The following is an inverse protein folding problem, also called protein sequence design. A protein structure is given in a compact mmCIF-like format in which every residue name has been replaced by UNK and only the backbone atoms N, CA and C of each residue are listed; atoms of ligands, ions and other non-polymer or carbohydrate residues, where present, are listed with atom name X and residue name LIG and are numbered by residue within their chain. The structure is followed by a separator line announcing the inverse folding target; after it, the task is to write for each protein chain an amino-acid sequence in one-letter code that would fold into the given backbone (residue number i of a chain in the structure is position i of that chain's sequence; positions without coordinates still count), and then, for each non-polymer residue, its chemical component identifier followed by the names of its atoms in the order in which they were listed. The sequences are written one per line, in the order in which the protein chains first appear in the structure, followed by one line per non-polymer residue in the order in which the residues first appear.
data_IF_202988840173
#
_entry.id   IF_202988840173
#
_cell.length_a   1.000
_cell.length_b   1.000
_cell.length_c   1.000
_cell.angle_alpha   90.00
_cell.angle_beta   90.00
_cell.angle_gamma   90.00
#
_symmetry.space_group_name_H-M   'P 1'
#
loop_
_entity.id
_entity.type
_entity.pdbx_description
1 polymer ?
#
# COMPACT_ATOMS: atom_id res chain seq x y z
N UNK A 1 13.89 37.84 2.06
CA UNK A 1 13.91 36.85 1.02
C UNK A 1 13.47 37.63 -0.28
N UNK A 2 14.95 37.45 -0.88
CA UNK A 2 15.48 37.80 -2.58
C UNK A 2 15.72 37.15 -3.21
N UNK A 3 15.04 35.76 -3.22
CA UNK A 3 15.24 34.58 -4.24
C UNK A 3 14.82 34.67 -5.37
N UNK A 4 15.32 35.46 -6.45
CA UNK A 4 14.90 35.70 -7.88
C UNK A 4 16.54 34.59 -8.38
N UNK A 5 15.89 33.15 -8.36
CA UNK A 5 16.72 32.46 -9.11
C UNK A 5 16.39 32.55 -10.21
N UNK A 6 17.12 32.85 -11.25
CA UNK A 6 16.60 32.26 -12.91
C UNK A 6 16.02 30.70 -12.75
N UNK A 7 14.63 30.73 -12.84
CA UNK A 7 13.43 29.46 -12.71
C UNK A 7 14.28 28.98 -14.11
N UNK A 8 14.22 27.62 -14.41
CA UNK A 8 14.79 27.01 -15.20
C UNK A 8 12.76 26.27 -16.00
N UNK A 9 13.16 27.23 -16.96
CA UNK A 9 11.86 26.74 -17.54
C UNK A 9 12.60 26.18 -19.33
N UNK A 10 12.04 25.35 -19.82
CA UNK A 10 12.11 24.51 -21.03
C UNK A 10 12.98 24.77 -22.25
N UNK A 11 13.64 23.70 -22.50
CA UNK A 11 13.76 23.35 -23.64
C UNK A 11 13.50 24.26 -24.58
N UNK A 12 14.51 24.96 -25.82
CA UNK A 12 14.28 25.27 -27.05
C UNK A 12 15.33 25.75 -28.18
N UNK A 13 16.04 25.07 -29.07
CA UNK A 13 16.62 25.66 -30.26
C UNK A 13 17.45 27.18 -30.50
N UNK A 14 17.50 27.64 -29.87
CA UNK A 14 17.76 29.27 -30.24
C UNK A 14 18.91 30.07 -29.34
N UNK A 15 20.21 29.71 -29.34
CA UNK A 15 20.95 30.79 -29.04
C UNK A 15 21.42 31.46 -27.62
N UNK A 16 20.85 30.29 -26.44
CA UNK A 16 20.26 31.73 -25.28
C UNK A 16 21.69 30.68 -24.97
N UNK A 17 22.72 31.87 -24.20
CA UNK A 17 23.98 32.00 -23.30
C UNK A 17 23.10 31.29 -21.95
N UNK A 18 23.64 29.90 -21.44
CA UNK A 18 22.94 29.32 -20.13
C UNK A 18 23.58 30.28 -19.20
N UNK A 19 22.69 30.39 -18.06
CA UNK A 19 22.46 31.07 -17.14
C UNK A 19 24.40 31.25 -16.53
N UNK A 20 25.05 30.48 -16.43
CA UNK A 20 26.40 30.36 -16.01
C UNK A 20 27.46 30.98 -16.98
N UNK A 21 27.16 31.22 -17.73
CA UNK A 21 27.72 31.78 -19.27
C UNK A 21 27.42 33.67 -18.73
N UNK A 22 26.37 33.46 -18.79
CA UNK A 22 25.62 34.87 -18.91
C UNK A 22 26.67 35.53 -17.35
N UNK A 23 26.25 34.89 -16.37
CA UNK A 23 27.04 35.42 -14.88
C UNK A 23 28.86 35.79 -14.92
N UNK A 24 29.28 34.34 -15.67
CA UNK A 24 30.89 34.75 -16.04
C UNK A 24 30.96 36.11 -16.64
N UNK A 25 30.29 35.99 -18.10
CA UNK A 25 30.67 36.93 -18.38
C UNK A 25 30.13 38.51 -17.95
N UNK A 26 29.67 38.37 -16.73
CA UNK A 26 29.45 39.62 -16.02
C UNK A 26 30.64 39.99 -15.18
N UNK A 27 30.91 38.94 -14.24
CA UNK A 27 32.10 38.86 -13.28
C UNK A 27 33.36 38.88 -14.14
N UNK A 28 33.82 38.54 -15.29
CA UNK A 28 34.63 38.40 -16.37
C UNK A 28 34.42 40.74 -16.79
N UNK A 29 33.53 40.95 -16.60
CA UNK A 29 33.07 42.75 -17.57
C UNK A 29 33.57 43.45 -16.12
N UNK A 30 33.17 43.06 -15.23
CA UNK A 30 33.41 43.81 -13.46
C UNK A 30 34.86 43.83 -13.22
N UNK A 31 35.64 42.07 -13.32
CA UNK A 31 36.73 42.48 -12.97
C UNK A 31 37.51 42.76 -14.31
N UNK A 32 37.85 43.10 -15.68
CA UNK A 32 38.53 43.44 -16.09
C UNK A 32 38.10 45.60 -16.26
N UNK A 33 37.03 45.93 -15.74
CA UNK A 33 37.26 47.09 -15.55
C UNK A 33 37.77 47.69 -13.91
N UNK A 34 37.33 47.08 -13.48
CA UNK A 34 38.22 46.96 -12.15
C UNK A 34 39.68 46.96 -12.21
N UNK A 35 39.95 46.48 -13.15
CA UNK A 35 41.71 46.26 -13.76
C UNK A 35 41.69 47.72 -14.28
N UNK A 36 41.43 48.38 -15.01
CA UNK A 36 42.06 49.75 -15.54
C UNK A 36 41.42 50.82 -15.02
N UNK A 37 39.95 50.74 -14.29
CA UNK A 37 39.51 52.23 -13.15
C UNK A 37 40.61 52.36 -12.33
N UNK A 38 41.25 53.49 -11.96
CA UNK A 38 42.24 54.19 -10.87
C UNK A 38 41.57 53.88 -9.15
N UNK A 39 40.10 54.45 -9.35
CA UNK A 39 39.46 54.08 -8.32
C UNK A 39 38.67 52.85 -8.03
N UNK A 40 39.24 52.18 -6.94
CA UNK A 40 38.02 51.10 -6.43
C UNK A 40 36.77 50.88 -6.97
N UNK A 41 36.46 50.15 -7.62
CA UNK A 41 34.94 49.78 -8.01
C UNK A 41 34.29 49.46 -6.31
N UNK A 42 33.34 50.52 -5.72
CA UNK A 42 32.61 50.27 -4.63
C UNK A 42 31.29 49.35 -4.92
N UNK A 43 31.84 47.86 -4.76
CA UNK A 43 31.08 47.04 -5.32
C UNK A 43 30.77 45.90 -3.83
N UNK A 44 29.37 46.27 -3.47
CA UNK A 44 28.93 45.61 -2.17
C UNK A 44 29.97 44.03 -1.69
N UNK A 45 30.09 43.81 -0.69
CA UNK A 45 30.94 42.56 -0.96
C UNK A 45 29.96 41.55 -0.41
N UNK A 46 29.15 41.89 -0.07
CA UNK A 46 28.09 40.69 -0.19
C UNK A 46 27.26 39.84 -1.37
N UNK A 47 27.29 40.76 -2.13
CA UNK A 47 27.57 40.74 -3.65
C UNK A 47 28.05 40.07 -4.56
N UNK A 48 29.72 40.43 -4.21
CA UNK A 48 30.95 39.81 -4.68
C UNK A 48 30.81 37.92 -3.97
N UNK A 49 30.73 38.03 -2.56
CA UNK A 49 30.76 36.79 -2.04
C UNK A 49 29.18 35.92 -2.64
N UNK A 50 28.05 36.94 -3.01
CA UNK A 50 26.88 36.01 -3.48
C UNK A 50 27.27 35.44 -4.81
N UNK A 51 27.84 35.97 -6.02
CA UNK A 51 28.51 35.34 -6.91
C UNK A 51 29.76 33.83 -6.72
N UNK A 52 30.42 34.57 -5.51
CA UNK A 52 31.36 33.21 -5.86
C UNK A 52 30.64 32.17 -4.81
N UNK A 53 29.79 31.94 -3.73
CA UNK A 53 29.03 31.06 -3.61
C UNK A 53 27.91 30.86 -4.61
N UNK A 54 27.83 31.32 -5.68
CA UNK A 54 27.22 30.59 -6.74
C UNK A 54 28.03 29.95 -7.75
N UNK A 55 29.15 30.34 -8.00
CA UNK A 55 29.99 29.33 -8.77
C UNK A 55 30.52 28.53 -7.91
N UNK A 56 30.76 28.42 -6.37
CA UNK A 56 31.05 27.41 -5.77
C UNK A 56 30.04 26.20 -5.35
N UNK A 57 29.00 26.75 -5.16
CA UNK A 57 27.42 25.82 -5.45
C UNK A 57 27.16 25.01 -5.91
N UNK A 58 27.58 25.17 -7.64
CA UNK A 58 27.02 24.35 -8.92
C UNK A 58 28.30 22.78 -8.70
N UNK A 59 29.33 23.09 -7.66
CA UNK A 59 29.82 22.04 -7.46
C UNK A 59 31.06 21.30 -9.21
N UNK A 60 30.48 20.14 -9.63
CA UNK A 60 30.94 19.70 -10.83
C UNK A 60 29.82 20.03 -12.29
N UNK A 61 30.13 20.99 -13.09
CA UNK A 61 29.26 20.92 -14.08
C UNK A 61 28.89 20.24 -14.74
N UNK A 62 27.61 19.40 -15.47
CA UNK A 62 27.75 18.50 -16.58
C UNK A 62 28.17 19.06 -17.82
N UNK A 63 28.59 19.47 -18.32
CA UNK A 63 29.57 20.04 -19.57
C UNK A 63 31.37 21.05 -19.18
N UNK A 64 31.75 20.18 -20.08
CA UNK A 64 33.17 21.09 -20.40
C UNK A 64 32.96 22.66 -20.45
N UNK A 65 32.02 22.78 -21.46
CA UNK A 65 32.03 24.56 -21.35
C UNK A 65 31.74 24.92 -20.21
N UNK A 66 30.92 24.61 -19.76
CA UNK A 66 30.56 25.04 -17.96
C UNK A 66 31.48 25.10 -17.01
N UNK A 67 32.46 24.16 -17.11
CA UNK A 67 33.01 24.18 -16.45
C UNK A 67 34.34 25.12 -16.61
N UNK A 68 34.63 25.49 -17.88
CA UNK A 68 35.29 26.45 -18.29
C UNK A 68 34.81 27.77 -18.08
N UNK A 69 33.59 28.40 -18.18
CA UNK A 69 33.44 29.14 -17.58
C UNK A 69 32.80 29.47 -15.82
N UNK A 70 32.83 28.53 -15.19
CA UNK A 70 33.14 28.36 -14.23
C UNK A 70 34.58 28.67 -13.27
N UNK A 71 35.74 27.86 -13.69
CA UNK A 71 36.62 28.59 -13.41
C UNK A 71 36.92 29.81 -13.65
N UNK A 72 36.56 30.46 -15.33
CA UNK A 72 37.11 31.67 -15.50
C UNK A 72 36.45 32.65 -14.13
N UNK A 73 35.16 32.68 -14.31
CA UNK A 73 34.61 33.34 -13.00
C UNK A 73 35.71 33.48 -11.97
N UNK A 74 35.78 32.27 -11.47
CA UNK A 74 36.28 32.09 -9.99
C UNK A 74 37.33 32.56 -10.11
N UNK A 75 38.53 32.21 -11.33
CA UNK A 75 40.01 33.33 -11.26
C UNK A 75 39.84 34.62 -11.33
N UNK A 76 38.78 35.14 -11.91
CA UNK A 76 38.47 36.72 -12.09
C UNK A 76 38.13 37.15 -10.51
N UNK A 77 37.19 36.47 -9.96
CA UNK A 77 36.97 36.96 -8.45
C UNK A 77 38.31 36.79 -7.83
N UNK A 78 39.30 35.68 -7.67
CA UNK A 78 40.48 35.58 -7.19
C UNK A 78 41.31 36.88 -7.24
N UNK A 79 41.45 37.36 -8.85
CA UNK A 79 42.07 38.19 -8.89
C UNK A 79 41.29 39.90 -8.81
N UNK A 80 40.12 39.85 -8.25
CA UNK A 80 39.00 41.65 -8.36
C UNK A 80 39.73 42.24 -7.49
N UNK A 81 40.26 43.45 -7.69
CA UNK A 81 40.75 44.58 -6.84
C UNK A 81 40.08 45.30 -6.09
N UNK A 82 40.10 44.97 -4.61
CA UNK A 82 39.37 45.77 -3.66
C UNK A 82 37.96 44.75 -3.22
N UNK A 83 38.29 43.99 -3.71
CA UNK A 83 37.34 42.79 -3.24
C UNK A 83 37.03 41.28 -3.18
N UNK A 84 38.64 40.75 -2.82
CA UNK A 84 38.35 39.48 -3.16
C UNK A 84 37.64 38.69 -2.06
N UNK A 85 36.66 37.95 -2.79
CA UNK A 85 35.74 37.24 -1.57
C UNK A 85 36.71 36.33 -0.99
N UNK A 86 36.17 36.02 0.60
CA UNK A 86 36.68 35.32 1.51
C UNK A 86 35.18 34.03 1.99
N UNK A 87 35.69 33.19 1.33
CA UNK A 87 35.16 31.66 1.75
C UNK A 87 35.14 31.20 3.14
N UNK A 88 33.64 31.39 4.00
CA UNK A 88 34.09 30.34 5.12
C UNK A 88 33.54 29.33 4.64
N UNK A 89 34.30 28.28 4.65
CA UNK A 89 34.19 26.81 4.83
C UNK A 89 34.14 25.99 6.01
N UNK A 90 33.56 24.79 6.48
CA UNK A 90 33.55 23.84 7.10
C UNK A 90 33.85 22.44 6.54
N UNK A 91 35.19 21.86 6.98
CA UNK A 91 35.67 20.44 6.80
C UNK A 91 34.77 19.61 7.14
N UNK A 92 34.39 19.35 8.02
CA UNK A 92 33.00 18.61 8.85
C UNK A 92 31.91 19.71 9.17
N UNK A 93 30.89 19.58 8.87
CA UNK A 93 29.46 19.84 9.34
C UNK A 93 28.28 18.97 10.53
N UNK A 94 29.40 17.78 10.30
CA UNK A 94 28.64 17.06 11.66
C UNK A 94 29.59 16.40 12.77
N UNK A 95 29.10 16.68 13.81
CA UNK A 95 30.14 16.57 15.30
C UNK A 95 29.47 15.89 16.41
N UNK A 96 30.42 15.18 16.95
CA UNK A 96 30.20 14.09 17.58
C UNK A 96 30.56 15.17 19.15
N UNK A 97 29.39 14.98 19.84
CA UNK A 97 29.28 15.17 21.42
C UNK A 97 29.95 14.29 21.86
N UNK A 98 29.66 12.77 21.84
CA UNK A 98 30.53 11.96 22.46
C UNK A 98 31.97 11.57 22.31
N UNK A 99 32.39 11.77 21.39
CA UNK A 99 33.88 11.52 20.49
C UNK A 99 33.99 13.21 20.81
N UNK A 100 33.42 13.95 21.06
CA UNK A 100 34.09 15.22 21.85
C UNK A 100 35.04 15.62 20.53
N UNK A 101 34.09 16.11 18.96
CA UNK A 101 34.58 16.37 17.75
C UNK A 101 34.41 17.80 18.21
N UNK A 102 35.73 18.61 17.86
CA UNK A 102 35.66 20.05 17.43
C UNK A 102 35.39 20.70 16.13
N UNK A 103 34.57 21.25 16.29
CA UNK A 103 34.27 22.47 15.20
C UNK A 103 35.33 23.38 14.28
N UNK A 104 35.93 22.89 13.42
CA UNK A 104 36.96 23.46 12.64
C UNK A 104 36.20 24.36 11.45
N UNK A 105 36.58 25.63 11.47
CA UNK A 105 36.26 26.81 10.46
C UNK A 105 37.56 27.14 9.40
N UNK A 106 37.32 26.73 8.30
CA UNK A 106 38.52 27.27 7.29
C UNK A 106 37.72 28.46 7.08
N UNK A 107 39.06 29.41 6.50
CA UNK A 107 38.68 30.75 5.82
C UNK A 107 39.87 30.93 4.72
N UNK A 108 39.33 30.73 3.09
CA UNK A 108 40.19 30.86 2.42
C UNK A 108 39.58 31.67 0.96
N UNK A 109 40.35 32.42 0.46
CA UNK A 109 39.83 32.77 -1.24
C UNK A 109 39.14 31.89 -1.85
N UNK A 110 38.09 32.31 -3.43
CA UNK A 110 37.68 30.97 -3.66
C UNK A 110 38.74 29.87 -4.79
N UNK A 111 40.12 30.31 -4.90
CA UNK A 111 40.63 28.89 -5.14
C UNK A 111 41.82 28.39 -4.18
N UNK A 112 41.28 28.69 -2.77
CA UNK A 112 41.68 27.99 -1.65
C UNK A 112 42.88 28.93 -1.08
N UNK A 113 43.42 29.87 -1.87
CA UNK A 113 44.67 30.18 -0.97
C UNK A 113 44.68 31.00 0.35
N UNK A 114 45.42 31.28 1.05
CA UNK A 114 45.70 31.48 2.61
C UNK A 114 44.84 32.97 2.62
N UNK A 115 43.83 33.02 3.68
CA UNK A 115 43.55 34.21 3.90
C UNK A 115 44.61 35.26 4.90
N UNK A 116 44.17 36.55 4.70
CA UNK A 116 45.14 37.39 5.36
C UNK A 116 44.90 36.84 6.96
N UNK A 117 45.58 37.96 8.20
CA UNK A 117 45.64 37.77 9.33
C UNK A 117 43.92 38.11 9.81
N UNK A 118 42.92 37.44 10.08
CA UNK A 118 41.46 37.57 10.37
C UNK A 118 41.36 36.90 11.84
N UNK A 119 40.17 37.40 12.27
CA UNK A 119 39.67 36.65 13.58
C UNK A 119 38.00 36.08 13.13
N UNK A 120 37.92 34.68 13.23
CA UNK A 120 36.29 34.06 13.60
C UNK A 120 35.59 34.25 14.42
N UNK A 121 34.45 35.20 14.18
CA UNK A 121 33.85 34.75 16.05
C UNK A 121 31.88 33.88 15.44
N UNK A 122 32.02 33.35 16.27
CA UNK A 122 30.51 32.15 16.74
C UNK A 122 30.12 33.32 17.21
N UNK A 123 28.72 33.91 16.72
CA UNK A 123 27.52 35.01 16.99
C UNK A 123 26.59 34.83 17.58
N UNK A 124 25.56 33.58 16.92
CA UNK A 124 24.49 33.55 16.96
C UNK A 124 24.29 31.68 16.43
N UNK A 125 23.27 30.86 17.64
CA UNK A 125 23.06 29.37 17.06
C UNK A 125 21.58 29.66 17.51
N UNK A 126 20.94 29.14 16.41
CA UNK A 126 19.54 29.06 15.95
C UNK A 126 19.64 27.16 16.03
N UNK A 127 18.59 26.82 16.79
CA UNK A 127 18.04 25.35 16.61
C UNK A 127 17.41 25.64 15.59
N UNK A 128 17.37 24.31 14.47
CA UNK A 128 16.25 24.55 13.58
C UNK A 128 15.38 24.49 13.65
N UNK A 129 14.58 25.09 13.05
CA UNK A 129 12.43 25.03 13.07
C UNK A 129 12.23 25.65 14.34
N UNK A 130 13.33 26.58 14.88
CA UNK A 130 12.94 27.85 15.68
C UNK A 130 13.39 28.95 15.67
N UNK A 131 12.41 30.38 15.61
CA UNK A 131 12.84 31.17 15.88
C UNK A 131 13.99 31.81 17.14
N UNK A 132 14.15 30.50 17.76
CA UNK A 132 15.16 30.92 19.23
C UNK A 132 16.38 31.57 18.91
N UNK A 133 16.68 32.39 19.21
CA UNK A 133 18.69 32.79 18.15
C UNK A 133 19.39 32.77 19.98
N UNK A 134 20.20 31.61 20.53
CA UNK A 134 21.20 32.03 21.55
C UNK A 134 22.31 33.05 21.23
N UNK A 135 22.45 34.07 21.35
CA UNK A 135 23.53 35.07 20.99
C UNK A 135 24.79 34.84 21.79
N UNK A 136 25.82 34.66 20.74
CA UNK A 136 26.83 33.79 21.57
C UNK A 136 27.64 34.54 21.03
N UNK A 137 28.71 35.73 21.79
CA UNK A 137 29.98 36.20 21.31
C UNK A 137 31.50 35.41 21.38
N UNK A 138 31.61 34.49 20.74
CA UNK A 138 32.64 33.63 21.38
C UNK A 138 34.17 33.31 20.00
N UNK A 139 34.93 34.16 20.46
CA UNK A 139 36.13 33.93 19.68
C UNK A 139 36.67 32.44 19.18
N UNK A 140 37.07 32.30 17.97
CA UNK A 140 37.87 31.04 17.87
C UNK A 140 38.97 31.21 18.01
N UNK A 141 39.51 29.98 18.29
CA UNK A 141 41.18 29.89 18.34
C UNK A 141 41.54 29.49 16.83
N UNK A 142 42.98 30.46 16.78
CA UNK A 142 43.60 29.91 15.33
C UNK A 142 44.84 29.06 15.54
N UNK A 143 44.42 27.91 14.79
CA UNK A 143 45.79 26.89 14.61
C UNK A 143 46.26 26.93 13.17
N UNK A 144 48.03 27.63 13.70
CA UNK A 144 48.50 28.17 12.63
C UNK A 144 48.76 26.72 11.51
N UNK A 145 49.29 25.89 12.32
CA UNK A 145 49.72 24.39 11.33
C UNK A 145 48.63 23.64 10.37
N UNK A 146 47.27 24.31 10.83
CA UNK A 146 46.40 23.46 9.52
C UNK A 146 46.00 24.96 8.79
N UNK A 147 45.96 25.93 9.13
CA UNK A 147 45.44 27.33 8.90
C UNK A 147 43.48 27.78 9.40
N UNK A 148 43.42 26.73 10.55
CA UNK A 148 41.79 26.88 10.90
C UNK A 148 42.04 27.39 12.15
N UNK A 149 40.91 27.64 12.09
CA UNK A 149 39.74 28.46 13.59
C UNK A 149 39.28 27.18 14.30
N UNK A 150 39.37 26.99 15.19
CA UNK A 150 38.82 25.69 16.02
C UNK A 150 37.79 26.05 16.67
N UNK A 151 36.60 25.93 17.24
CA UNK A 151 36.44 26.41 18.15
C UNK A 151 36.36 25.00 19.43
N UNK A 152 37.10 24.97 20.55
CA UNK A 152 38.03 24.09 21.64
C UNK A 152 36.50 23.23 22.45
N UNK A 153 35.66 23.65 22.35
CA UNK A 153 34.25 23.72 23.38
C UNK A 153 33.11 24.24 22.96
N UNK A 154 31.88 23.28 22.79
CA UNK A 154 30.91 23.82 22.39
C UNK A 154 30.13 24.27 23.40
N UNK A 155 29.48 25.04 22.93
CA UNK A 155 28.18 26.25 24.50
C UNK A 155 27.58 25.31 24.70
N UNK A 156 27.30 25.36 26.50
CA UNK A 156 26.49 24.66 27.54
C UNK A 156 24.76 24.48 26.80
N UNK A 157 24.51 25.50 25.70
CA UNK A 157 23.20 25.36 25.19
C UNK A 157 22.92 24.71 24.40
N UNK A 158 24.19 23.86 23.52
CA UNK A 158 23.88 23.14 22.22
C UNK A 158 24.49 21.78 22.71
N UNK A 159 23.11 20.62 22.11
CA UNK A 159 23.21 19.77 22.47
C UNK A 159 23.02 18.52 21.21
N UNK A 160 22.45 16.92 21.60
CA UNK A 160 22.16 16.44 20.23
C UNK A 160 21.24 17.05 19.36
N UNK A 161 21.36 17.39 18.24
CA UNK A 161 19.96 18.36 17.40
C UNK A 161 20.87 18.80 16.18
N UNK A 162 19.72 18.93 15.85
CA UNK A 162 19.95 19.89 14.15
C UNK A 162 20.39 21.77 14.67
N UNK A 163 21.30 22.29 14.22
CA UNK A 163 21.55 23.52 14.63
C UNK A 163 21.64 24.90 13.48
N UNK A 164 21.73 26.07 13.63
CA UNK A 164 22.20 26.67 12.38
C UNK A 164 23.09 27.77 13.16
N UNK A 165 24.51 27.72 12.82
CA UNK A 165 25.64 28.70 13.46
C UNK A 165 25.91 29.59 12.75
N UNK A 166 25.92 30.85 13.29
CA UNK A 166 26.14 32.05 12.65
C UNK A 166 27.67 32.66 12.77
N UNK A 167 28.27 32.56 11.87
CA UNK A 167 29.72 32.79 11.74
C UNK A 167 30.14 34.22 11.04
N UNK A 168 30.93 35.38 11.96
CA UNK A 168 31.33 36.44 11.47
C UNK A 168 32.50 36.64 11.25
N UNK A 169 33.13 37.14 10.13
CA UNK A 169 34.65 37.49 9.94
C UNK A 169 35.24 38.90 10.23
N UNK A 170 36.38 38.71 11.27
CA UNK A 170 36.69 40.01 11.96
C UNK A 170 37.58 40.31 10.75
N UNK A 171 38.37 41.39 10.48
CA UNK A 171 39.84 41.69 10.29
C UNK A 171 40.31 42.11 11.82
N UNK A 172 41.82 41.68 11.52
CA UNK A 172 42.39 42.31 12.67
C UNK A 172 43.20 43.33 12.05
N UNK A 173 43.32 43.78 11.29
CA UNK A 173 44.10 45.11 10.67
C UNK A 173 42.45 45.63 9.64
N UNK A 174 42.79 47.02 10.05
CA UNK A 174 41.19 47.63 9.16
C UNK A 174 41.49 48.26 7.39
N UNK A 175 42.67 47.97 6.86
CA UNK A 175 43.21 47.90 5.79
C UNK A 175 42.76 46.81 4.60
N UNK A 176 42.78 45.70 5.20
CA UNK A 176 41.92 44.44 4.86
C UNK A 176 40.52 44.37 4.07
N UNK A 177 39.95 45.24 5.27
CA UNK A 177 38.49 45.55 4.73
C UNK A 177 38.05 46.53 3.40
N UNK A 178 39.47 47.31 2.96
CA UNK A 178 39.30 47.39 1.89
C UNK A 178 39.44 46.56 0.71
N UNK A 179 40.23 45.85 0.69
CA UNK A 179 40.89 44.86 -0.13
C UNK A 179 40.13 43.47 -0.28
N UNK A 180 39.52 42.70 0.87
CA UNK A 180 38.75 41.62 1.05
C UNK A 180 37.23 42.04 1.23
N UNK A 181 36.45 40.95 0.58
CA UNK A 181 35.15 40.72 0.92
C UNK A 181 34.26 39.84 2.09
N UNK A 182 33.78 40.33 2.53
CA UNK A 182 33.12 39.30 3.96
C UNK A 182 31.72 39.67 3.13
N UNK A 183 30.45 38.81 3.51
CA UNK A 183 29.52 39.10 3.70
C UNK A 183 28.67 39.54 4.70
N UNK A 184 28.94 39.72 5.64
CA UNK A 184 28.96 39.24 7.45
C UNK A 184 28.77 38.58 7.36
N UNK A 185 27.46 37.91 8.23
CA UNK A 185 27.05 36.93 9.03
C UNK A 185 26.58 35.56 8.51
N UNK A 186 27.90 34.68 7.99
CA UNK A 186 27.36 33.29 7.21
C UNK A 186 26.68 32.33 8.31
N UNK A 187 25.46 32.09 7.77
CA UNK A 187 24.59 31.54 8.36
C UNK A 187 25.09 29.13 7.84
N UNK A 188 25.56 28.70 8.71
CA UNK A 188 25.56 27.15 8.33
C UNK A 188 25.20 25.95 8.99
N UNK A 189 24.58 25.24 8.54
CA UNK A 189 23.66 24.01 9.08
C UNK A 189 24.83 23.32 9.40
N UNK A 190 24.50 23.04 11.27
CA UNK A 190 25.37 22.05 11.75
C UNK A 190 24.84 21.04 12.30
N UNK A 191 25.52 19.58 12.34
CA UNK A 191 24.46 18.35 12.78
C UNK A 191 24.95 18.14 13.83
N UNK A 192 24.23 17.92 15.11
CA UNK A 192 25.31 17.69 16.30
C UNK A 192 24.75 16.43 16.90
N UNK A 193 25.81 15.37 16.47
CA UNK A 193 25.39 13.88 17.00
C UNK A 193 26.03 13.29 18.29
N UNK A 194 25.18 12.34 18.44
CA UNK A 194 25.42 12.02 20.26
C UNK A 194 25.17 10.71 20.39
N UNK A 195 25.74 9.52 21.51
CA UNK A 195 24.59 8.62 21.66
C UNK A 195 23.82 8.72 22.99
N UNK A 196 22.48 8.13 22.49
CA UNK A 196 21.24 8.53 23.48
C UNK A 196 21.24 7.00 24.21
N UNK A 197 20.90 7.33 25.36
CA UNK A 197 20.47 6.75 26.34
C UNK A 197 19.67 6.41 26.57
N UNK A 198 19.53 5.15 26.33
CA UNK A 198 17.78 4.16 26.98
C UNK A 198 17.62 3.79 28.62
N UNK A 199 16.98 4.44 29.01
CA UNK A 199 16.29 4.01 30.14
C UNK A 199 14.96 3.90 30.63
N UNK A 200 14.96 3.11 31.58
CA UNK A 200 13.24 2.66 31.90
C UNK A 200 12.27 1.97 30.85
N UNK A 201 13.25 1.33 30.37
CA UNK A 201 12.09 0.26 29.07
C UNK A 201 11.69 -0.83 29.90
N UNK A 202 10.45 -1.07 29.00
CA UNK A 202 9.85 -1.99 29.82
C UNK A 202 8.42 -2.24 29.03
N UNK A 203 8.27 -3.58 29.37
CA UNK A 203 7.01 -4.10 28.04
C UNK A 203 6.20 -4.81 29.38
N UNK A 204 5.12 -4.86 29.55
CA UNK A 204 3.71 -5.01 30.08
C UNK A 204 2.66 -5.37 29.56
N UNK A 205 2.02 -6.70 29.78
CA UNK A 205 0.49 -6.94 29.69
C UNK A 205 -0.44 -6.45 30.84
N UNK A 206 -1.33 -5.41 30.26
CA UNK A 206 -2.54 -4.71 30.98
C UNK A 206 -3.78 -5.50 30.76
N UNK A 207 -4.79 -5.59 32.26
CA UNK A 207 -5.79 -6.31 31.95
C UNK A 207 -7.09 -4.56 32.36
N UNK A 208 -8.01 -4.94 31.29
CA UNK A 208 -8.68 -4.18 31.21
C UNK A 208 -9.59 -3.01 32.09
N UNK A 209 -9.82 -3.81 33.30
CA UNK A 209 -10.87 -3.41 34.19
C UNK A 209 -9.88 -2.71 35.41
N UNK A 210 -8.57 -2.79 35.47
CA UNK A 210 -8.27 -2.07 36.41
C UNK A 210 -6.71 -1.50 36.47
N UNK A 211 -6.23 -1.63 34.94
CA UNK A 211 -5.08 -0.75 34.75
C UNK A 211 -4.05 -1.87 35.37
N UNK A 212 -4.14 -3.35 36.31
CA UNK A 212 -3.54 -4.10 36.88
C UNK A 212 -2.65 -4.71 36.02
N UNK A 213 -1.73 -4.99 35.92
CA UNK A 213 -0.23 -5.30 35.35
C UNK A 213 -0.32 -6.78 35.98
N UNK A 214 -0.36 -7.61 34.74
CA UNK A 214 -0.44 -9.21 34.82
C UNK A 214 1.22 -9.46 34.71
N UNK A 215 1.79 -9.19 33.25
CA UNK A 215 2.96 -9.43 33.28
C UNK A 215 3.74 -8.15 33.31
N UNK A 216 5.00 -7.68 33.66
CA UNK A 216 6.24 -6.82 33.67
C UNK A 216 7.43 -7.08 33.37
N UNK A 217 8.24 -6.89 32.47
CA UNK A 217 9.09 -7.42 32.08
C UNK A 217 10.45 -5.93 32.16
N UNK A 218 11.22 -5.89 32.39
CA UNK A 218 12.43 -5.18 31.88
C UNK A 218 13.29 -5.45 30.64
N UNK A 219 13.05 -4.30 30.08
CA UNK A 219 14.11 -4.84 28.57
C UNK A 219 15.57 -3.86 28.59
N UNK A 220 16.25 -4.30 28.54
CA UNK A 220 17.50 -3.90 28.04
C UNK A 220 17.82 -3.65 26.66
N UNK A 221 18.59 -2.18 26.51
CA UNK A 221 18.52 -2.05 25.21
C UNK A 221 18.96 -0.99 25.40
N UNK A 222 19.86 -1.08 24.13
CA UNK A 222 20.14 -1.64 22.75
C UNK A 222 20.77 -3.35 23.49
N UNK A 223 20.44 -4.35 23.65
CA UNK A 223 21.22 -5.88 23.88
C UNK A 223 20.16 -7.09 23.42
N UNK A 224 20.40 -8.05 24.31
CA UNK A 224 19.77 -8.75 23.79
C UNK A 224 18.71 -9.42 24.93
N UNK A 225 17.16 -9.11 24.74
CA UNK A 225 16.17 -8.95 25.48
C UNK A 225 15.10 -9.99 24.77
N UNK A 226 15.03 -11.02 25.23
CA UNK A 226 14.52 -12.31 24.89
C UNK A 226 12.96 -12.31 25.56
N UNK A 227 11.84 -11.72 25.57
CA UNK A 227 10.68 -11.27 26.06
C UNK A 227 9.60 -12.14 25.65
N UNK A 228 9.14 -13.53 26.27
CA UNK A 228 7.87 -14.35 25.83
C UNK A 228 6.65 -13.95 26.31
N UNK A 229 5.68 -13.58 25.85
CA UNK A 229 4.90 -12.97 26.50
C UNK A 229 3.33 -13.48 26.00
N UNK A 230 2.27 -13.78 26.71
CA UNK A 230 0.82 -14.23 25.83
C UNK A 230 -0.29 -13.03 26.41
N UNK A 231 -0.90 -13.20 25.58
CA UNK A 231 -1.93 -12.21 25.99
C UNK A 231 -3.32 -12.60 24.86
N UNK A 232 -4.49 -12.03 25.81
CA UNK A 232 -5.89 -12.54 25.50
C UNK A 232 -6.14 -10.99 24.26
N UNK A 233 -7.97 -11.03 23.44
CA UNK A 233 -8.15 -9.98 22.79
C UNK A 233 -8.58 -8.93 23.97
N UNK A 234 -8.82 -9.09 25.03
CA UNK A 234 -9.43 -8.35 26.08
C UNK A 234 -7.88 -7.32 26.69
N UNK A 235 -6.80 -8.20 26.64
CA UNK A 235 -6.15 -7.46 27.67
C UNK A 235 -5.06 -6.23 26.15
N UNK A 236 -4.12 -4.97 27.10
CA UNK A 236 -3.31 -4.66 26.14
C UNK A 236 -1.85 -4.63 26.06
N UNK A 237 -1.37 -4.49 25.62
CA UNK A 237 0.18 -4.51 25.38
C UNK A 237 0.94 -3.25 25.59
N UNK A 238 1.32 -2.95 27.23
CA UNK A 238 1.90 -1.70 26.98
C UNK A 238 3.41 -1.56 26.77
N UNK A 239 4.36 -0.62 25.82
CA UNK A 239 5.93 -0.28 25.64
C UNK A 239 5.82 0.86 26.18
N UNK A 240 6.75 1.05 27.15
CA UNK A 240 7.62 2.17 27.49
C UNK A 240 9.19 2.20 27.52
N UNK A 241 9.41 3.61 27.60
CA UNK A 241 11.07 3.83 27.49
C UNK A 241 11.13 5.66 27.49
N UNK A 242 12.32 5.67 28.01
CA UNK A 242 13.01 7.10 28.28
C UNK A 242 14.12 7.01 27.51
N UNK A 243 14.37 8.31 26.44
CA UNK A 243 15.52 8.26 25.74
C UNK A 243 16.24 9.62 26.11
N UNK A 244 17.32 10.05 26.60
CA UNK A 244 18.31 11.06 26.86
C UNK A 244 19.03 10.96 26.36
N UNK A 245 20.04 12.14 26.24
CA UNK A 245 20.91 12.67 25.69
C UNK A 245 22.17 13.06 26.46
N UNK A 246 23.29 12.79 25.94
CA UNK A 246 25.10 12.77 26.49
C UNK A 246 24.09 13.93 27.70
N UNK A 247 23.74 14.81 27.70
CA UNK A 247 23.81 16.21 28.46
C UNK A 247 22.47 16.15 29.60
N UNK A 248 21.94 15.15 29.36
CA UNK A 248 20.33 14.31 30.06
C UNK A 248 19.10 15.05 29.66
N UNK A 249 19.03 15.60 29.05
CA UNK A 249 17.95 16.38 28.33
C UNK A 249 16.81 14.78 27.86
N UNK A 250 15.59 15.19 27.92
CA UNK A 250 15.01 14.13 26.83
C UNK A 250 15.39 14.71 25.62
N UNK A 251 15.26 13.29 24.66
CA UNK A 251 15.35 13.02 23.34
C UNK A 251 14.26 12.74 22.44
N UNK A 252 14.17 13.40 21.68
CA UNK A 252 12.93 12.69 20.37
C UNK A 252 13.35 12.90 19.08
N UNK A 253 13.66 11.39 18.77
CA UNK A 253 14.44 10.68 17.63
C UNK A 253 12.92 11.14 16.40
N UNK A 254 13.11 11.33 15.64
CA UNK A 254 12.25 11.36 14.42
C UNK A 254 11.84 9.65 14.12
N UNK A 255 12.30 8.85 14.30
CA UNK A 255 11.17 7.81 14.36
C UNK A 255 10.92 6.63 15.29
N UNK A 256 10.37 6.12 15.61
CA UNK A 256 10.34 5.36 17.17
C UNK A 256 9.16 4.19 16.73
N UNK A 257 8.87 2.83 16.27
CA UNK A 257 8.08 2.37 15.64
C UNK A 257 8.01 0.99 16.24
N UNK A 258 7.00 0.70 16.77
CA UNK A 258 6.99 -0.99 17.47
C UNK A 258 6.20 -2.05 15.99
N UNK A 259 7.34 -2.59 15.52
CA UNK A 259 6.72 -3.80 14.52
C UNK A 259 6.25 -5.08 15.13
N UNK A 260 5.22 -5.66 14.92
CA UNK A 260 4.32 -6.94 15.31
C UNK A 260 4.42 -8.10 14.21
N UNK A 261 5.00 -8.94 13.84
CA UNK A 261 5.07 -9.36 12.83
C UNK A 261 4.54 -11.08 12.80
N UNK A 262 3.19 -11.55 12.13
CA UNK A 262 2.86 -12.85 12.79
C UNK A 262 3.49 -13.87 12.28
N UNK A 263 3.55 -15.44 12.51
CA UNK A 263 3.98 -16.64 11.59
C UNK A 263 4.06 -16.21 10.27
N UNK A 264 2.53 -16.14 10.26
CA UNK A 264 2.14 -16.49 8.87
C UNK A 264 3.01 -15.42 7.35
N UNK A 265 3.79 -14.36 8.78
CA UNK A 265 4.47 -13.23 7.45
C UNK A 265 3.97 -11.72 7.56
N UNK A 266 2.55 -11.66 8.19
CA UNK A 266 1.99 -10.14 7.74
C UNK A 266 2.45 -9.16 9.12
N UNK A 267 2.73 -8.42 8.73
CA UNK A 267 3.16 -7.35 9.43
C UNK A 267 2.65 -6.13 9.75
N UNK A 268 2.78 -5.92 11.28
CA UNK A 268 2.07 -4.56 11.70
C UNK A 268 3.03 -3.73 12.59
N UNK A 269 2.55 -2.17 11.88
CA UNK A 269 3.91 -1.36 12.27
C UNK A 269 2.99 -0.06 13.22
N UNK A 270 3.22 -0.26 14.76
CA UNK A 270 2.61 1.01 15.07
C UNK A 270 3.86 1.78 15.86
N UNK A 271 3.71 3.23 15.81
CA UNK A 271 4.22 4.86 15.83
C UNK A 271 4.38 5.26 17.58
N UNK A 272 5.33 5.34 17.83
CA UNK A 272 5.20 4.85 19.25
C UNK A 272 5.14 6.56 19.45
N UNK A 273 3.98 7.04 20.69
CA UNK A 273 3.73 8.06 20.81
C UNK A 273 4.84 8.76 22.07
N UNK A 274 5.23 9.95 21.57
CA UNK A 274 5.91 11.08 22.91
C UNK A 274 5.28 11.44 23.92
N UNK A 275 5.17 10.93 24.75
CA UNK A 275 4.10 11.89 26.25
C UNK A 275 4.69 13.17 27.12
N UNK A 276 6.02 13.33 26.20
CA UNK A 276 6.64 14.42 26.62
C UNK A 276 8.23 13.99 27.42
N UNK A 277 8.02 12.89 28.48
CA UNK A 277 8.58 12.20 29.74
C UNK A 277 9.32 11.18 29.22
N UNK A 278 8.59 10.53 28.74
CA UNK A 278 8.56 8.72 28.14
C UNK A 278 7.63 8.90 27.00
N UNK A 279 8.50 7.54 25.97
CA UNK A 279 7.83 7.28 24.61
C UNK A 279 7.34 6.13 25.92
N UNK A 280 5.59 5.98 24.95
CA UNK A 280 4.70 5.25 25.50
C UNK A 280 3.80 4.51 24.23
N UNK A 281 3.31 3.34 24.35
CA UNK A 281 2.48 2.87 23.35
C UNK A 281 1.75 1.90 24.33
N UNK A 282 0.75 1.97 23.92
CA UNK A 282 -0.50 0.83 24.78
C UNK A 282 -1.50 0.20 23.00
N UNK A 283 -1.32 -1.03 23.04
CA UNK A 283 -1.75 -1.66 22.06
C UNK A 283 -3.10 -2.38 22.87
N UNK A 284 -4.02 -1.65 22.53
CA UNK A 284 -5.69 -2.48 23.06
C UNK A 284 -6.16 -3.26 21.70
N UNK A 285 -5.74 -4.61 22.17
CA UNK A 285 -6.09 -5.92 20.90
C UNK A 285 -7.46 -5.72 20.64
N UNK A 286 -8.58 -5.52 21.57
CA UNK A 286 -9.89 -5.25 21.28
C UNK A 286 -10.03 -4.44 20.25
N UNK A 287 -9.77 -3.12 20.53
CA UNK A 287 -10.00 -2.16 19.70
C UNK A 287 -9.05 -2.35 17.98
N UNK A 288 -8.35 -3.63 17.85
CA UNK A 288 -7.33 -3.43 16.96
C UNK A 288 -7.58 -5.08 16.17
N UNK A 289 -8.41 -5.80 16.68
CA UNK A 289 -8.18 -6.92 16.25
C UNK A 289 -8.67 -7.20 14.64
N UNK A 290 -9.65 -6.21 14.37
CA UNK A 290 -9.89 -6.42 12.66
C UNK A 290 -8.71 -5.84 12.25
N UNK A 291 -7.79 -4.96 12.88
CA UNK A 291 -6.72 -4.68 11.88
C UNK A 291 -5.60 -5.66 11.79
N UNK A 292 -5.83 -6.81 13.13
CA UNK A 292 -5.05 -7.80 13.01
C UNK A 292 -5.45 -8.61 12.24
N UNK A 293 -6.38 -9.10 11.46
CA UNK A 293 -7.26 -9.58 11.16
C UNK A 293 -7.99 -11.20 11.62
N UNK A 294 -8.18 -10.88 12.94
CA UNK A 294 -8.48 -11.95 13.64
C UNK A 294 -6.99 -13.05 13.74
N UNK A 295 -6.20 -12.69 13.30
CA UNK A 295 -4.95 -14.06 13.43
C UNK A 295 -4.66 -14.05 14.57
N UNK A 296 -5.13 -15.20 15.28
CA UNK A 296 -4.65 -15.72 16.76
C UNK A 296 -2.93 -16.32 16.08
N UNK A 297 -1.95 -16.51 16.89
CA UNK A 297 -0.86 -17.21 16.79
C UNK A 297 0.43 -16.05 17.79
N UNK A 298 1.33 -16.90 17.05
CA UNK A 298 2.77 -16.36 17.67
C UNK A 298 2.84 -14.86 16.61
N UNK A 299 3.15 -13.66 17.64
CA UNK A 299 4.06 -12.75 17.17
C UNK A 299 5.25 -12.26 17.30
N UNK A 300 6.01 -12.15 16.58
CA UNK A 300 7.48 -11.34 16.70
C UNK A 300 7.38 -9.82 17.14
N UNK A 301 8.06 -9.59 18.06
CA UNK A 301 8.44 -8.30 18.46
C UNK A 301 9.49 -7.64 18.22
N UNK A 302 9.78 -6.29 17.37
CA UNK A 302 10.58 -5.79 17.00
C UNK A 302 10.21 -4.17 17.31
N UNK A 303 11.18 -3.42 18.00
CA UNK A 303 11.11 -1.79 18.07
C UNK A 303 12.81 -1.25 17.64
N UNK A 304 12.33 -0.51 16.80
CA UNK A 304 12.99 0.59 15.38
C UNK A 304 12.74 1.44 16.27
N UNK A 305 14.37 2.11 16.56
CA UNK A 305 14.53 4.03 17.13
C UNK A 305 15.43 4.50 16.47
N UNK A 306 15.53 5.40 15.69
CA UNK A 306 16.47 6.58 14.43
C UNK A 306 16.28 7.43 14.53
N UNK A 307 17.32 8.18 14.40
CA UNK A 307 17.25 9.97 13.94
C UNK A 307 18.87 10.02 13.72
N UNK A 308 18.75 11.06 12.20
CA UNK A 308 20.16 11.24 11.53
C UNK A 308 20.93 11.94 12.74
N UNK A 309 20.79 12.21 14.02
CA UNK A 309 21.63 12.68 15.13
C UNK A 309 21.94 11.87 15.99
N UNK A 310 21.22 10.53 15.96
CA UNK A 310 21.84 9.63 16.82
C UNK A 310 22.51 7.99 16.12
N UNK A 311 23.82 8.43 16.77
CA UNK A 311 24.89 7.82 16.54
C UNK A 311 24.13 6.06 16.43
N UNK A 312 23.26 5.86 17.69
CA UNK A 312 23.30 4.34 18.25
C UNK A 312 22.20 3.82 17.74
N UNK A 313 21.89 4.71 16.54
CA UNK A 313 20.23 3.88 16.07
C UNK A 313 20.29 2.27 15.95
N UNK A 314 18.84 1.74 16.16
CA UNK A 314 19.23 0.52 16.63
C UNK A 314 17.78 0.13 16.00
N UNK A 315 17.83 -1.18 15.61
CA UNK A 315 16.30 -2.31 15.39
C UNK A 315 16.67 -3.69 15.99
N UNK A 316 16.06 -3.53 17.44
CA UNK A 316 16.01 -4.29 18.14
C UNK A 316 14.78 -5.38 18.60
N UNK A 317 15.10 -6.81 17.94
CA UNK A 317 14.03 -7.90 18.29
C UNK A 317 14.24 -7.57 19.82
N UNK A 318 12.78 -7.95 20.67
CA UNK A 318 12.18 -7.96 21.83
C UNK A 318 11.93 -9.38 22.28
N UNK A 319 11.60 -10.06 21.34
CA UNK A 319 10.92 -11.42 21.79
C UNK A 319 9.48 -11.82 20.74
N UNK A 320 8.83 -12.47 21.61
CA UNK A 320 7.75 -12.93 20.77
C UNK A 320 6.66 -12.80 21.61
N UNK A 321 5.45 -12.01 21.20
CA UNK A 321 3.96 -12.49 22.05
C UNK A 321 3.00 -13.45 21.55
N UNK A 322 2.37 -14.45 22.38
CA UNK A 322 1.10 -15.39 21.69
C UNK A 322 0.01 -14.50 21.77
N UNK A 323 -0.68 -14.35 20.92
CA UNK A 323 -1.96 -13.76 20.63
C UNK A 323 -2.90 -14.68 20.80
N UNK A 324 -3.96 -14.59 21.75
CA UNK A 324 -5.75 -15.72 21.02
C UNK A 324 -6.67 -14.04 21.00
N UNK A 325 -6.65 -14.16 20.13
CA UNK A 325 -7.93 -13.23 19.33
C UNK A 325 -9.27 -14.06 18.92
N UNK A 326 -10.15 -13.21 18.94
CA UNK A 326 -11.60 -13.97 18.65
C UNK A 326 -11.53 -14.21 17.22
N UNK A 327 -12.46 -15.74 16.99
CA UNK A 327 -12.66 -16.03 15.34
C UNK A 327 -13.15 -15.29 14.30
N UNK A 328 -12.56 -15.04 13.28
CA UNK A 328 -13.38 -14.03 12.29
C UNK A 328 -14.65 -14.14 12.05
N UNK A 329 -15.33 -13.33 12.05
CA UNK A 329 -16.83 -13.15 11.44
C UNK A 329 -16.72 -13.10 9.60
N UNK A 330 -17.52 -14.28 9.19
CA UNK A 330 -17.80 -14.17 7.90
C UNK A 330 -17.69 -13.04 7.22
N UNK A 331 -17.83 -11.92 7.36
CA UNK A 331 -17.13 -10.61 6.75
C UNK A 331 -16.41 -9.71 6.97
N UNK A 332 -15.08 -10.62 7.91
CA UNK A 332 -14.12 -9.95 7.99
C UNK A 332 -13.25 -9.39 6.73
N UNK A 333 -12.08 -8.23 7.23
CA UNK A 333 -11.01 -8.23 6.00
C UNK A 333 -9.88 -9.30 6.29
N UNK A 334 -10.08 -9.62 4.85
CA UNK A 334 -8.71 -10.99 5.05
C UNK A 334 -7.05 -10.35 5.53
N UNK A 335 -6.60 -10.79 5.73
CA UNK A 335 -4.94 -10.41 5.50
C UNK A 335 -4.44 -9.82 4.30
N UNK A 336 -3.79 -9.03 4.18
CA UNK A 336 -3.06 -8.34 2.47
C UNK A 336 -2.36 -9.52 1.99
N UNK A 337 -2.66 -10.42 0.99
CA UNK A 337 -1.93 -11.80 0.40
C UNK A 337 -0.54 -11.19 0.11
N UNK A 338 0.26 -11.81 0.66
CA UNK A 338 2.03 -11.70 0.93
C UNK A 338 2.63 -12.04 -0.09
N UNK A 339 3.85 -11.38 -0.17
CA UNK A 339 4.47 -11.29 -1.27
C UNK A 339 4.83 -12.75 -1.40
N UNK A 340 4.19 -13.99 -2.18
CA UNK A 340 4.31 -15.11 -2.71
C UNK A 340 5.56 -14.81 -3.55
N UNK A 341 6.30 -15.52 -3.71
CA UNK A 341 7.41 -15.41 -5.08
C UNK A 341 6.70 -15.32 -5.97
N UNK A 342 7.67 -14.78 -6.58
CA UNK A 342 6.88 -13.91 -8.19
C UNK A 342 7.17 -15.35 -9.27
N UNK A 343 7.33 -16.74 -9.20
CA UNK A 343 7.03 -17.54 -9.78
C UNK A 343 6.15 -18.19 -9.39
N UNK A 344 5.25 -18.23 -7.96
CA UNK A 344 4.57 -18.51 -7.91
C UNK A 344 2.88 -18.11 -8.27
N UNK A 345 3.07 -16.79 -7.99
CA UNK A 345 1.66 -15.89 -8.91
C UNK A 345 1.34 -15.86 -10.11
N UNK A 346 1.88 -16.61 -10.61
CA UNK A 346 1.36 -17.09 -12.46
C UNK A 346 1.56 -18.46 -12.18
N UNK A 347 1.84 -18.89 -10.92
CA UNK A 347 1.35 -20.72 -10.95
C UNK A 347 -0.16 -21.21 -11.82
N UNK A 348 0.04 -22.15 -12.44
CA UNK A 348 -1.92 -22.69 -12.92
C UNK A 348 -2.20 -22.77 -11.77
N UNK A 349 -3.94 -22.16 -11.40
CA UNK A 349 -4.72 -22.87 -10.89
C UNK A 349 -5.60 -24.05 -10.72
N UNK A 350 -6.10 -24.54 -9.79
CA UNK A 350 -6.95 -25.84 -9.51
C UNK A 350 -7.61 -26.22 -10.69
N UNK A 351 -8.07 -26.86 -11.24
CA UNK A 351 -8.91 -26.84 -12.21
C UNK A 351 -9.85 -27.07 -11.71
N UNK A 352 -11.11 -26.73 -12.25
CA UNK A 352 -12.71 -26.83 -11.78
C UNK A 352 -13.53 -27.47 -13.13
N UNK A 353 -13.62 -28.84 -12.06
CA UNK A 353 -14.90 -29.87 -12.58
C UNK A 353 -16.31 -29.30 -12.99
N UNK A 354 -16.86 -29.41 -13.53
CA UNK A 354 -18.67 -29.21 -13.33
C UNK A 354 -18.76 -30.76 -13.31
N UNK A 355 -19.67 -30.44 -11.93
CA UNK A 355 -20.63 -31.85 -11.44
C UNK A 355 -21.80 -31.69 -12.14
N UNK A 356 -22.31 -32.64 -12.86
CA UNK A 356 -23.34 -33.01 -13.37
C UNK A 356 -24.27 -33.51 -12.45
N UNK A 357 -25.72 -33.45 -12.69
CA UNK A 357 -26.82 -34.07 -11.66
C UNK A 357 -26.76 -35.52 -12.21
N UNK A 358 -26.53 -36.16 -11.01
CA UNK A 358 -26.43 -37.85 -11.24
C UNK A 358 -28.07 -38.24 -12.26
N UNK A 359 -28.48 -38.88 -12.96
CA UNK A 359 -29.50 -39.11 -13.23
C UNK A 359 -29.82 -40.40 -12.33
N UNK A 360 -31.46 -40.13 -12.21
CA UNK A 360 -32.48 -40.95 -11.36
C UNK A 360 -32.15 -42.32 -11.23
N UNK A 361 -32.00 -43.38 -10.51
CA UNK A 361 -32.07 -44.58 -10.56
C UNK A 361 -33.43 -44.88 -11.10
N UNK A 362 -33.63 -45.56 -12.40
CA UNK A 362 -34.51 -46.63 -12.86
C UNK A 362 -35.43 -47.98 -12.21
N UNK A 363 -35.97 -48.55 -11.82
CA UNK A 363 -36.52 -49.90 -11.27
C UNK A 363 -36.08 -50.85 -11.80
N UNK A 364 -35.55 -51.91 -11.24
CA UNK A 364 -35.48 -52.95 -12.06
C UNK A 364 -36.03 -53.48 -13.24
N UNK A 365 -35.73 -54.16 -14.86
CA UNK A 365 -36.78 -54.80 -15.15
C UNK A 365 -37.54 -55.58 -15.27
N UNK A 366 -36.94 -56.72 -14.38
CA UNK A 366 -37.88 -57.57 -14.44
C UNK A 366 -39.37 -57.81 -13.00
N UNK A 367 -39.06 -56.78 -12.59
CA UNK A 367 -40.52 -55.82 -11.56
C UNK A 367 -41.44 -54.92 -12.42
N UNK A 368 -40.54 -54.51 -13.15
CA UNK A 368 -41.83 -53.69 -14.51
C UNK A 368 -42.59 -54.50 -15.21
N UNK A 369 -41.52 -55.60 -15.83
CA UNK A 369 -42.27 -57.07 -16.36
C UNK A 369 -43.52 -57.71 -15.40
N UNK A 370 -43.24 -58.28 -14.38
CA UNK A 370 -43.74 -58.58 -13.67
C UNK A 370 -45.17 -57.65 -13.47
N UNK A 371 -45.23 -56.70 -13.14
CA UNK A 371 -46.45 -55.72 -13.45
C UNK A 371 -47.09 -55.70 -14.40
N UNK A 372 -46.33 -55.41 -15.74
CA UNK A 372 -47.17 -55.47 -16.75
C UNK A 372 -47.87 -56.62 -16.92
N UNK A 373 -47.37 -57.93 -16.93
CA UNK A 373 -47.97 -59.18 -17.09
C UNK A 373 -49.96 -59.14 -15.74
N UNK A 374 -49.31 -58.32 -14.60
CA UNK A 374 -50.48 -58.46 -13.93
C UNK A 374 -51.36 -57.41 -14.27
N UNK A 375 -50.95 -56.46 -14.74
CA UNK A 375 -51.91 -55.68 -15.24
C UNK A 375 -52.48 -56.14 -16.71
N UNK A 376 -51.98 -56.99 -17.30
CA UNK A 376 -53.11 -57.71 -18.15
C UNK A 376 -53.70 -58.80 -17.91
N UNK A 377 -53.26 -59.37 -16.85
CA UNK A 377 -53.67 -60.77 -16.00
C UNK A 377 -55.32 -60.62 -16.18
N UNK A 378 -56.33 -59.30 -15.94
CA UNK A 378 -57.84 -59.14 -15.93
C UNK A 378 -58.21 -59.12 -17.34
N UNK A 379 -57.57 -58.52 -18.20
CA UNK A 379 -58.12 -58.80 -19.71
C UNK A 379 -58.61 -60.43 -20.26
N UNK A 380 -57.66 -60.85 -20.29
CA UNK A 380 -57.90 -62.82 -19.76
C UNK A 380 -58.68 -62.90 -19.18
N UNK A 381 -58.82 -62.76 -17.74
CA UNK A 381 -59.83 -62.69 -17.31
C UNK A 381 -61.54 -62.48 -17.23
N UNK A 382 -61.37 -61.41 -18.01
CA UNK A 382 -62.65 -60.85 -18.52
C UNK A 382 -62.57 -61.69 -20.01
N UNK A 383 -62.35 -62.08 -20.67
CA UNK A 383 -62.44 -62.83 -21.97
C UNK A 383 -62.88 -64.63 -21.47
N UNK A 384 -62.16 -64.90 -20.86
CA UNK A 384 -62.91 -66.14 -20.00
C UNK A 384 -64.19 -65.97 -19.63
N UNK A 385 -64.39 -64.89 -18.56
CA UNK A 385 -65.58 -64.62 -18.18
C UNK A 385 -66.70 -64.76 -19.29
N UNK A 386 -66.57 -63.53 -20.42
CA UNK A 386 -67.57 -63.87 -21.86
C UNK A 386 -67.89 -65.69 -21.57
N UNK A 387 -66.62 -66.12 -22.07
CA UNK A 387 -67.21 -67.31 -22.22
C UNK A 387 -68.04 -68.07 -21.67
N UNK A 388 -67.68 -68.02 -20.39
CA UNK A 388 -68.67 -68.86 -19.17
C UNK A 388 -70.00 -68.08 -19.55
N UNK A 389 -70.09 -66.76 -19.61
CA UNK A 389 -71.34 -66.57 -19.13
C UNK A 389 -72.13 -66.10 -21.02
N UNK A 390 -71.53 -67.23 -22.18
CA UNK A 390 -71.74 -67.92 -22.95
C UNK A 390 -72.42 -66.44 -23.71
N UNK A 391 -71.85 -65.20 -23.40
CA UNK A 391 -71.94 -63.75 -24.45
C UNK A 391 -71.96 -64.20 -25.76
N UNK A 392 -73.28 -63.75 -27.14
CA UNK A 392 -73.21 -64.12 -28.30
C UNK A 392 -73.35 -62.97 -29.12
N UNK A 393 -73.30 -62.97 -30.42
CA UNK A 393 -73.46 -61.85 -31.52
C UNK A 393 -74.71 -62.37 -32.40
N UNK A 394 -75.47 -63.20 -31.74
CA UNK A 394 -76.78 -63.32 -32.17
C UNK A 394 -77.36 -62.06 -32.69
N UNK A 395 -77.34 -60.86 -31.86
CA UNK A 395 -78.17 -59.69 -32.27
C UNK A 395 -77.99 -59.07 -33.23
N UNK A 396 -76.42 -59.55 -34.28
CA UNK A 396 -76.41 -59.15 -35.24
C UNK A 396 -77.30 -58.44 -36.26
N UNK A 397 -77.69 -57.22 -36.70
CA UNK A 397 -78.49 -57.01 -37.85
C UNK A 397 -78.43 -57.97 -39.10
N UNK A 398 -79.35 -57.98 -39.80
CA UNK A 398 -79.28 -59.12 -41.12
C UNK A 398 -79.63 -58.18 -42.49
N UNK A 399 -79.14 -57.97 -43.46
CA UNK A 399 -79.06 -57.44 -45.07
C UNK A 399 -78.83 -55.92 -44.90
N UNK A 400 -79.25 -55.18 -45.19
CA UNK A 400 -78.70 -53.42 -45.68
C UNK A 400 -78.30 -52.63 -44.61
N UNK A 401 -78.56 -53.57 -43.04
CA UNK A 401 -78.55 -52.84 -42.25
C UNK A 401 -77.55 -53.36 -41.15
N UNK A 402 -76.60 -54.85 -41.67
CA UNK A 402 -75.56 -54.86 -41.85
C UNK A 402 -74.26 -54.43 -41.87
N UNK A 403 -74.44 -53.68 -43.25
CA UNK A 403 -73.69 -52.95 -43.28
C UNK A 403 -72.76 -51.49 -43.00
N UNK A 404 -74.47 -51.28 -42.41
CA UNK A 404 -73.84 -49.68 -41.24
C UNK A 404 -73.31 -49.71 -40.32
N UNK A 405 -73.82 -51.44 -39.65
CA UNK A 405 -73.02 -51.92 -38.35
C UNK A 405 -71.52 -52.57 -38.43
N UNK A 406 -71.64 -52.73 -39.42
CA UNK A 406 -70.04 -53.36 -39.65
C UNK A 406 -68.99 -51.92 -40.14
N UNK A 407 -69.66 -50.87 -41.13
CA UNK A 407 -69.40 -49.97 -40.77
C UNK A 407 -68.92 -49.08 -39.50
N UNK A 408 -69.95 -48.94 -38.49
CA UNK A 408 -70.00 -48.47 -37.73
C UNK A 408 -68.91 -49.11 -36.76
N UNK A 409 -68.75 -50.03 -36.83
CA UNK A 409 -67.57 -51.18 -35.47
C UNK A 409 -66.38 -50.32 -36.36
N UNK A 410 -65.59 -50.83 -37.53
CA UNK A 410 -64.31 -50.61 -38.43
C UNK A 410 -64.15 -49.42 -38.26
N UNK A 411 -65.09 -48.02 -38.34
CA UNK A 411 -65.05 -47.08 -37.93
C UNK A 411 -64.75 -46.59 -36.48
N UNK A 412 -65.52 -47.10 -35.11
CA UNK A 412 -64.49 -47.19 -33.82
C UNK A 412 -63.39 -47.44 -33.93
N UNK A 413 -62.87 -48.60 -34.80
CA UNK A 413 -61.60 -49.59 -34.80
C UNK A 413 -60.75 -48.59 -35.31
N UNK A 414 -60.91 -47.86 -35.97
CA UNK A 414 -60.27 -46.95 -36.56
C UNK A 414 -59.73 -45.43 -35.86
N UNK A 415 -60.84 -45.55 -35.35
CA UNK A 415 -60.67 -44.08 -33.81
C UNK A 415 -59.72 -44.51 -32.95
N UNK A 416 -59.78 -45.71 -32.60
CA UNK A 416 -58.76 -46.85 -31.21
C UNK A 416 -57.51 -46.74 -31.81
N UNK A 417 -57.39 -47.03 -33.05
CA UNK A 417 -55.69 -47.22 -34.25
C UNK A 417 -55.28 -45.31 -34.36
N UNK A 418 -56.22 -44.63 -34.76
CA UNK A 418 -56.15 -43.54 -34.43
C UNK A 418 -55.12 -43.18 -33.32
N UNK A 419 -55.75 -43.05 -32.33
CA UNK A 419 -54.99 -42.80 -30.77
C UNK A 419 -53.74 -43.64 -30.72
N UNK A 420 -53.95 -44.80 -30.74
CA UNK A 420 -52.93 -45.43 -30.65
C UNK A 420 -51.74 -44.95 -31.78
N UNK A 421 -51.92 -44.71 -33.02
CA UNK A 421 -50.92 -44.11 -33.67
C UNK A 421 -50.27 -42.55 -33.43
N UNK A 422 -51.16 -41.46 -32.63
CA UNK A 422 -50.87 -40.53 -32.10
C UNK A 422 -50.22 -41.06 -30.68
N UNK A 423 -50.54 -41.58 -30.01
CA UNK A 423 -49.58 -42.44 -29.42
C UNK A 423 -48.09 -42.55 -29.42
N UNK A 424 -48.02 -43.52 -30.68
CA UNK A 424 -46.47 -43.49 -31.33
C UNK A 424 -45.62 -42.98 -31.97
N UNK A 425 -46.29 -41.93 -32.74
CA UNK A 425 -46.04 -40.74 -33.81
C UNK A 425 -47.02 -40.01 -34.17
N UNK A 426 -48.14 -39.54 -34.24
CA UNK A 426 -48.71 -38.71 -35.25
C UNK A 426 -48.94 -36.87 -34.19
N UNK A 427 -48.68 -35.77 -34.48
CA UNK A 427 -48.97 -34.79 -33.79
C UNK A 427 -50.02 -34.71 -33.42
N UNK A 428 -50.58 -34.05 -32.68
CA UNK A 428 -51.73 -33.38 -32.00
C UNK A 428 -52.97 -32.96 -33.15
N UNK A 429 -52.35 -32.07 -34.19
CA UNK A 429 -53.17 -31.28 -35.07
C UNK A 429 -53.55 -31.92 -36.30
N UNK A 430 -52.78 -33.03 -36.94
CA UNK A 430 -52.99 -34.21 -37.75
C UNK A 430 -54.15 -35.30 -37.29
N UNK A 431 -53.88 -35.82 -36.19
CA UNK A 431 -54.74 -36.59 -35.30
C UNK A 431 -55.99 -35.62 -35.19
N UNK A 432 -56.40 -34.73 -34.52
CA UNK A 432 -57.84 -33.99 -34.78
C UNK A 432 -58.14 -33.53 -36.21
N UNK A 433 -57.09 -33.65 -37.10
CA UNK A 433 -57.76 -33.23 -37.94
C UNK A 433 -58.67 -34.34 -39.00
N UNK A 434 -58.20 -35.77 -38.68
CA UNK A 434 -58.34 -37.08 -39.06
C UNK A 434 -59.40 -37.59 -38.13
N UNK A 435 -59.32 -37.33 -37.01
CA UNK A 435 -60.60 -37.85 -35.88
C UNK A 435 -61.80 -36.66 -36.15
N UNK A 436 -61.22 -35.68 -36.67
CA UNK A 436 -62.99 -34.70 -37.07
C UNK A 436 -63.68 -35.30 -38.36
N UNK A 437 -62.89 -35.48 -39.29
CA UNK A 437 -63.30 -36.08 -40.38
C UNK A 437 -63.97 -37.76 -40.02
N UNK A 438 -63.43 -38.57 -39.11
CA UNK A 438 -64.23 -39.98 -39.02
C UNK A 438 -64.99 -39.67 -38.18
N UNK A 439 -64.98 -38.81 -37.19
CA UNK A 439 -66.04 -38.29 -36.32
C UNK A 439 -67.68 -38.22 -36.97
N UNK A 440 -67.61 -37.34 -38.15
CA UNK A 440 -68.80 -36.82 -38.69
C UNK A 440 -69.09 -38.10 -39.47
N UNK A 441 -68.00 -39.38 -40.31
CA UNK A 441 -68.52 -40.17 -40.50
C UNK A 441 -69.11 -41.27 -39.88
N UNK A 442 -68.44 -41.82 -38.45
CA UNK A 442 -68.91 -42.32 -37.37
C UNK A 442 -70.39 -41.66 -36.91
N UNK A 443 -70.21 -40.66 -36.39
CA UNK A 443 -71.91 -39.63 -36.39
C UNK A 443 -73.01 -40.41 -37.13
N UNK A 444 -72.99 -40.17 -38.62
CA UNK A 444 -74.02 -40.64 -39.37
C UNK A 444 -74.11 -42.44 -39.68
N UNK A 445 -73.00 -43.09 -39.27
CA UNK A 445 -73.13 -44.66 -39.50
C UNK A 445 -73.57 -44.90 -38.10
N UNK A 446 -73.25 -44.10 -37.17
CA UNK A 446 -73.60 -44.84 -35.72
C UNK A 446 -75.77 -44.33 -35.45
N UNK A 447 -75.52 -43.16 -36.30
CA UNK A 447 -77.20 -42.51 -36.09
C UNK A 447 -77.90 -44.00 -36.85
N UNK A 448 -77.78 -43.75 -38.24
CA UNK A 448 -78.54 -45.14 -38.69
C UNK A 448 -78.48 -46.46 -38.28
N UNK A 449 -77.17 -46.90 -37.37
CA UNK A 449 -77.26 -48.38 -36.69
C UNK A 449 -78.22 -48.20 -35.16
N UNK A 450 -78.05 -47.00 -34.65
CA UNK A 450 -78.87 -47.06 -33.32
C UNK A 450 -80.55 -46.69 -33.41
N UNK A 451 -80.69 -46.24 -34.49
CA UNK A 451 -82.34 -46.00 -35.08
C UNK A 451 -82.56 -47.41 -35.38
N UNK A 452 -82.18 -47.81 -36.18
CA UNK A 452 -82.32 -49.01 -36.28
C UNK A 452 -82.59 -50.46 -35.49
N UNK A 453 -81.70 -50.16 -34.18
CA UNK A 453 -82.01 -50.96 -33.17
C UNK A 453 -82.87 -50.19 -32.47
N UNK A 454 -83.22 -49.00 -32.07
CA UNK A 454 -84.37 -48.47 -31.32
C UNK A 454 -85.76 -48.88 -31.95
N UNK A 455 -85.94 -48.70 -33.45
CA UNK A 455 -86.93 -49.12 -34.06
C UNK A 455 -87.50 -50.66 -33.89
N UNK A 456 -86.27 -51.69 -33.80
CA UNK A 456 -86.82 -52.95 -33.86
C UNK A 456 -86.84 -53.15 -32.49
N UNK A 457 -86.25 -52.84 -31.41
CA UNK A 457 -86.50 -52.88 -29.98
C UNK A 457 -87.92 -52.00 -29.69
N UNK A 458 -88.51 -50.88 -30.12
CA UNK A 458 -89.94 -50.61 -30.18
C UNK A 458 -91.51 -51.70 -30.54
N UNK A 459 -90.70 -51.88 -31.63
CA UNK A 459 -91.80 -52.61 -32.54
C UNK A 459 -91.46 -54.35 -31.27
N UNK A 460 -90.61 -54.83 -30.83
CA UNK A 460 -90.86 -55.98 -29.87
C UNK A 460 -91.74 -55.71 -28.56
N UNK A 461 -91.81 -54.48 -28.41
CA UNK A 461 -92.30 -53.82 -27.02
C UNK A 461 -94.16 -53.77 -27.58
N UNK A 462 -93.80 -53.55 -28.49
CA UNK A 462 -95.49 -53.45 -29.21
C UNK A 462 -96.33 -54.70 -30.09
N UNK A 463 -95.18 -55.85 -29.92
CA UNK A 463 -95.56 -57.19 -29.85
C UNK A 463 -96.03 -58.41 -28.74
#
# INVERSE_FOLDING_TARGET
DGTCYFDEKLVDAHGHKGPLSASASIVRGITALAAVSSENLNLPGEKVLGLAKFFLGIGIPGSAKDLYYQIDALSCLESIRGSVPLILSLPATVLSVTKKDQLKVKVSTVLGSAAPPLSVKLMQIFVSGSKDASVIDQKLKFDPENSVHVLETLPTNVDVGNYIFSFEIIFDEPEHKNKYATGGRTRVPIHVTGVIKIDSAEIAILENDLGSVETQKKLDLPGESAVALSANHLQKLRLSFRLTTPSGQVFKPHQAFLKLKHDSGVEHIFVVANSGKKFEIILDFLGLVDKFFYLSGTYDLQLTVGDSVMENSFLQPLGHIELDLPEAPEKAARPPPQPVDMYSRYGPKAEISHIFRVPEKRPPRELSLAFFGLVILPFFGFLAGLFHLRANLKNFPKSIHATFAILFHLGIAAVLSLYALFWFKLDLFTTLKTLGLLGIFLMFVGHKTLSHLASTSAKLKTT
#
